data_IF_702768948614
#
_entry.id   IF_702768948614
#
_cell.length_a   1.000
_cell.length_b   1.000
_cell.length_c   1.000
_cell.angle_alpha   90.00
_cell.angle_beta   90.00
_cell.angle_gamma   90.00
#
_symmetry.space_group_name_H-M   'P 1'
#
loop_
_entity.id
_entity.type
_entity.pdbx_description
1 polymer ?
#
# COMPACT_ATOMS: atom_id res chain seq x y z
N UNK A 1 0.33 4.10 -24.49
CA UNK A 1 -0.02 3.41 -24.73
C UNK A 1 -0.17 2.67 -23.47
N UNK A 2 -0.94 2.49 -21.82
CA UNK A 2 -1.23 1.87 -21.05
C UNK A 2 -0.29 0.99 -20.66
N UNK A 3 1.01 0.61 -19.73
CA UNK A 3 0.76 -0.95 -19.25
C UNK A 3 0.12 -1.31 -18.11
N UNK A 4 -0.45 -2.57 -18.11
CA UNK A 4 -1.20 -3.19 -16.99
C UNK A 4 -0.37 -4.25 -16.34
N UNK A 5 -0.30 -4.95 -15.11
CA UNK A 5 0.55 -5.81 -14.41
C UNK A 5 -0.58 -6.81 -14.58
N UNK A 6 -0.10 -8.24 -15.35
CA UNK A 6 -1.45 -9.69 -15.79
C UNK A 6 -0.70 -9.75 -14.30
N UNK A 7 -1.67 -10.27 -13.64
CA UNK A 7 -1.64 -11.13 -12.34
C UNK A 7 -2.37 -12.53 -12.40
N UNK A 8 -2.06 -13.25 -11.83
CA UNK A 8 -2.91 -14.69 -12.05
C UNK A 8 -4.05 -14.51 -10.80
N UNK A 9 -5.10 -14.53 -11.19
CA UNK A 9 -6.04 -14.15 -9.87
C UNK A 9 -6.31 -15.29 -8.78
N UNK A 10 -5.74 -16.85 -9.20
CA UNK A 10 -5.80 -17.99 -7.83
C UNK A 10 -4.31 -17.99 -7.76
N UNK A 11 -3.21 -17.98 -8.18
CA UNK A 11 -2.09 -17.78 -7.47
C UNK A 11 -1.45 -16.33 -6.98
N UNK A 12 -2.31 -15.23 -7.28
CA UNK A 12 -1.69 -13.77 -6.71
C UNK A 12 -0.37 -13.58 -7.48
N UNK A 13 0.16 -14.36 -8.37
CA UNK A 13 1.41 -13.98 -8.53
C UNK A 13 1.61 -13.40 -10.22
N UNK A 14 2.25 -12.20 -10.20
CA UNK A 14 2.52 -11.55 -11.66
C UNK A 14 2.90 -12.48 -12.19
N UNK A 15 2.79 -12.38 -13.60
CA UNK A 15 2.76 -13.30 -14.96
C UNK A 15 3.57 -11.91 -16.16
N UNK A 16 3.28 -11.19 -15.52
CA UNK A 16 4.09 -9.83 -16.49
C UNK A 16 3.41 -8.49 -17.06
N UNK A 17 4.08 -7.68 -17.38
CA UNK A 17 3.72 -6.41 -17.42
C UNK A 17 3.20 -6.50 -19.22
N UNK A 18 2.00 -6.01 -19.32
CA UNK A 18 1.32 -6.01 -20.67
C UNK A 18 1.27 -4.95 -20.88
N UNK A 19 1.33 -4.67 -22.05
CA UNK A 19 0.88 -3.36 -23.08
C UNK A 19 -0.64 -3.49 -23.76
N UNK A 20 -1.62 -2.66 -23.30
CA UNK A 20 -2.67 -2.24 -23.90
C UNK A 20 -2.38 -1.92 -25.12
N UNK A 21 -3.26 -2.44 -26.06
CA UNK A 21 -3.30 -2.39 -27.51
C UNK A 21 -4.74 -1.88 -27.72
N UNK A 22 -4.53 -0.50 -28.01
CA UNK A 22 -5.92 0.56 -28.65
C UNK A 22 -6.30 0.23 -30.36
N UNK A 23 -5.51 0.23 -31.05
CA UNK A 23 -5.23 0.04 -32.34
C UNK A 23 -5.18 -1.36 -33.23
N UNK A 24 -6.63 -1.68 -33.87
CA UNK A 24 -6.81 -3.31 -34.25
C UNK A 24 -5.38 -3.76 -35.26
N UNK A 25 -4.93 -2.27 -36.04
CA UNK A 25 -3.43 -2.26 -36.90
C UNK A 25 -3.03 -3.21 -36.31
N UNK A 26 -2.40 -3.17 -34.70
CA UNK A 26 -1.53 -3.63 -34.01
C UNK A 26 -1.30 -5.07 -33.76
N UNK A 27 -3.13 -5.30 -33.80
CA UNK A 27 -3.77 -6.89 -33.61
C UNK A 27 -3.10 -7.51 -34.37
N UNK A 28 -3.56 -7.15 -35.39
CA UNK A 28 -3.12 -7.48 -37.07
C UNK A 28 -1.80 -7.59 -37.45
N UNK A 29 -0.92 -6.79 -36.40
CA UNK A 29 0.37 -7.15 -36.39
C UNK A 29 0.75 -8.31 -35.83
N UNK A 30 0.36 -8.27 -34.51
CA UNK A 30 0.83 -9.71 -33.93
C UNK A 30 0.11 -11.40 -34.29
N UNK A 31 -1.18 -10.89 -35.37
CA UNK A 31 -1.55 -12.02 -35.66
C UNK A 31 -0.71 -12.53 -36.75
N UNK A 32 0.07 -11.81 -37.28
CA UNK A 32 1.05 -12.50 -38.38
C UNK A 32 1.81 -13.82 -37.78
N UNK A 33 2.00 -14.70 -38.57
CA UNK A 33 2.37 -16.05 -37.97
C UNK A 33 4.33 -15.88 -37.69
N UNK A 34 4.95 -15.49 -38.60
CA UNK A 34 6.40 -15.25 -38.94
C UNK A 34 6.69 -13.68 -37.30
N UNK A 35 5.98 -12.72 -37.14
CA UNK A 35 6.19 -11.88 -36.35
C UNK A 35 6.01 -12.60 -34.86
N UNK A 36 4.92 -13.12 -34.79
CA UNK A 36 4.45 -13.87 -33.50
C UNK A 36 5.87 -15.02 -32.83
N UNK A 37 6.67 -15.66 -34.15
CA UNK A 37 7.56 -16.26 -33.83
C UNK A 37 8.58 -15.62 -33.20
N UNK A 38 8.98 -14.84 -34.00
CA UNK A 38 10.04 -13.66 -33.82
C UNK A 38 9.79 -12.94 -32.22
N UNK A 39 8.48 -12.43 -32.17
CA UNK A 39 8.67 -11.97 -30.65
C UNK A 39 8.69 -13.41 -29.21
N UNK A 40 8.04 -14.39 -29.85
CA UNK A 40 8.96 -15.72 -28.99
C UNK A 40 9.91 -15.87 -28.67
N UNK A 41 10.74 -15.43 -30.03
CA UNK A 41 12.43 -15.99 -29.62
C UNK A 41 12.56 -14.35 -29.01
N UNK A 42 12.07 -13.37 -29.10
CA UNK A 42 12.32 -12.45 -28.65
C UNK A 42 12.42 -12.30 -26.51
N UNK A 43 11.25 -12.34 -26.49
CA UNK A 43 10.96 -13.24 -25.03
C UNK A 43 12.25 -13.85 -24.47
N UNK A 44 12.52 -14.86 -24.77
CA UNK A 44 13.71 -15.18 -24.21
C UNK A 44 15.30 -14.61 -24.38
N UNK A 45 15.43 -13.67 -25.20
CA UNK A 45 16.62 -13.32 -25.33
C UNK A 45 16.55 -12.18 -26.25
N UNK A 46 17.35 -11.46 -26.26
CA UNK A 46 17.57 -10.04 -27.22
C UNK A 46 18.12 -10.88 -28.63
N UNK A 47 17.89 -10.31 -29.58
CA UNK A 47 18.69 -11.19 -30.85
C UNK A 47 19.19 -9.91 -31.97
N UNK A 48 20.04 -10.01 -32.69
CA UNK A 48 20.23 -9.57 -34.05
C UNK A 48 19.37 -10.28 -35.30
N UNK A 49 19.06 -9.02 -35.99
CA UNK A 49 18.15 -9.81 -37.35
C UNK A 49 18.63 -10.88 -37.95
N UNK A 50 19.87 -10.91 -37.71
CA UNK A 50 21.04 -12.09 -38.45
C UNK A 50 20.86 -13.44 -37.98
N UNK A 51 20.48 -13.59 -36.40
CA UNK A 51 20.21 -14.33 -35.36
C UNK A 51 19.08 -14.94 -35.49
N UNK A 52 18.19 -14.60 -36.01
CA UNK A 52 16.40 -14.50 -35.91
C UNK A 52 16.22 -14.64 -37.22
N UNK A 53 16.94 -14.54 -38.38
CA UNK A 53 16.73 -15.26 -39.11
C UNK A 53 17.48 -16.69 -39.92
N UNK A 54 18.56 -16.94 -39.39
CA UNK A 54 19.68 -18.08 -38.99
C UNK A 54 18.61 -19.33 -38.59
N UNK A 55 17.48 -18.73 -37.22
CA UNK A 55 17.58 -19.67 -37.02
C UNK A 55 16.07 -20.31 -37.29
N UNK A 56 15.35 -18.97 -37.65
CA UNK A 56 14.30 -19.31 -38.43
C UNK A 56 13.87 -20.09 -39.72
N UNK A 57 15.29 -19.98 -40.62
CA UNK A 57 15.71 -20.20 -42.64
C UNK A 57 15.04 -19.60 -42.87
N UNK A 58 14.94 -18.38 -42.32
CA UNK A 58 14.03 -17.29 -43.24
C UNK A 58 15.13 -16.66 -43.76
N UNK A 59 14.60 -15.96 -45.22
CA UNK A 59 15.29 -14.34 -45.62
C UNK A 59 15.58 -13.29 -44.61
N UNK A 60 16.85 -12.47 -44.60
CA UNK A 60 17.62 -11.70 -43.41
C UNK A 60 16.57 -10.11 -43.89
N UNK A 61 16.00 -9.95 -45.52
CA UNK A 61 15.05 -8.53 -46.12
C UNK A 61 14.00 -8.86 -45.09
N UNK A 62 13.57 -9.98 -45.08
CA UNK A 62 11.82 -10.66 -44.53
C UNK A 62 12.29 -10.36 -43.63
N UNK A 63 12.90 -10.35 -42.70
CA UNK A 63 12.85 -10.54 -40.63
C UNK A 63 13.35 -9.03 -40.56
N UNK A 64 14.05 -8.06 -41.69
CA UNK A 64 14.28 -7.18 -41.06
C UNK A 64 12.73 -5.83 -41.63
N UNK A 65 12.32 -6.39 -42.58
CA UNK A 65 11.09 -5.76 -42.67
C UNK A 65 9.95 -6.29 -42.18
N UNK A 66 9.95 -7.38 -41.08
CA UNK A 66 8.95 -7.44 -39.70
C UNK A 66 9.56 -7.05 -38.54
N UNK A 67 10.51 -6.68 -38.41
CA UNK A 67 11.31 -6.38 -37.32
C UNK A 67 11.05 -4.71 -37.40
N UNK A 68 10.71 -4.01 -38.40
CA UNK A 68 11.00 -2.58 -39.04
C UNK A 68 9.02 -2.47 -38.13
N UNK A 69 8.14 -3.73 -39.18
CA UNK A 69 7.46 -3.20 -38.53
C UNK A 69 6.76 -3.15 -37.24
N UNK A 70 7.12 -4.58 -36.45
CA UNK A 70 6.95 -4.59 -34.99
C UNK A 70 7.50 -3.86 -34.01
N UNK A 71 8.73 -2.74 -34.56
CA UNK A 71 9.31 -1.77 -33.79
C UNK A 71 8.17 -0.27 -33.88
N UNK A 72 7.89 0.08 -35.40
CA UNK A 72 7.23 1.04 -35.71
C UNK A 72 5.86 0.93 -34.63
N UNK A 73 5.48 -0.26 -34.56
CA UNK A 73 3.78 -0.32 -33.74
C UNK A 73 4.34 -0.61 -32.24
N UNK A 74 5.62 -0.38 -32.15
CA UNK A 74 5.99 -0.20 -30.75
C UNK A 74 6.25 -1.55 -29.49
N UNK A 75 5.88 -2.72 -30.55
CA UNK A 75 6.74 -3.72 -29.51
C UNK A 75 7.95 -4.10 -29.24
N UNK A 76 8.78 -3.27 -29.97
CA UNK A 76 10.27 -3.49 -29.80
C UNK A 76 10.92 -3.03 -29.96
N UNK A 77 11.66 -2.90 -28.91
CA UNK A 77 12.90 -2.05 -28.23
C UNK A 77 14.16 -2.01 -28.93
N UNK A 78 15.05 -1.01 -29.18
CA UNK A 78 16.42 -1.47 -29.27
C UNK A 78 17.19 -1.85 -28.28
N UNK A 79 17.63 -2.86 -27.71
CA UNK A 79 18.64 -3.01 -26.59
C UNK A 79 19.74 -2.68 -26.35
N UNK A 80 20.69 -3.03 -27.42
CA UNK A 80 22.16 -2.34 -27.49
C UNK A 80 22.47 -2.37 -29.04
N UNK A 81 23.35 -1.24 -29.37
CA UNK A 81 23.76 -1.10 -30.78
C UNK A 81 25.84 -1.84 -30.32
N UNK A 82 26.24 -1.81 -31.61
CA UNK A 82 27.51 -2.45 -31.63
C UNK A 82 27.58 -2.23 -33.44
N UNK A 83 29.23 -1.66 -33.44
CA UNK A 83 29.40 -1.36 -34.70
C UNK A 83 30.44 -2.63 -35.37
N UNK A 84 29.96 -3.42 -36.60
CA UNK A 84 30.16 -4.61 -36.86
C UNK A 84 30.46 -4.30 -38.46
N UNK A 85 31.76 -4.37 -38.30
CA UNK A 85 32.65 -4.11 -40.03
C UNK A 85 32.04 -2.95 -40.82
N UNK A 86 32.04 -2.01 -39.70
CA UNK A 86 31.74 -0.68 -39.73
C UNK A 86 30.03 -0.34 -39.94
N UNK A 87 28.91 -0.94 -40.19
CA UNK A 87 27.74 -0.96 -39.58
C UNK A 87 27.41 -1.10 -38.42
N UNK A 88 26.13 -0.01 -38.33
CA UNK A 88 25.82 -0.09 -36.79
C UNK A 88 24.73 -1.58 -36.83
N UNK A 89 25.15 -2.36 -36.10
CA UNK A 89 24.10 -3.38 -35.54
C UNK A 89 23.54 -3.47 -34.46
N UNK A 90 21.97 -3.80 -34.33
CA UNK A 90 21.24 -3.31 -33.33
C UNK A 90 20.79 -4.92 -32.83
N UNK A 91 20.39 -5.39 -31.74
CA UNK A 91 20.10 -6.38 -31.02
C UNK A 91 18.56 -5.36 -30.67
N UNK A 92 17.31 -6.23 -30.64
CA UNK A 92 16.31 -5.81 -30.61
C UNK A 92 15.56 -6.66 -29.46
N UNK A 93 14.76 -6.10 -28.36
CA UNK A 93 14.13 -7.33 -27.56
C UNK A 93 12.93 -6.99 -27.26
N UNK A 94 11.70 -7.70 -26.74
CA UNK A 94 10.23 -6.99 -26.40
C UNK A 94 9.77 -5.30 -25.44
N UNK A 95 9.21 -4.81 -26.06
CA UNK A 95 9.37 -3.49 -25.32
C UNK A 95 8.10 -3.90 -23.95
N UNK A 96 7.47 -4.99 -23.83
CA UNK A 96 6.60 -6.00 -23.05
C UNK A 96 6.84 -7.05 -22.83
N UNK A 97 6.56 -7.88 -21.80
CA UNK A 97 6.75 -9.16 -21.32
C UNK A 97 5.53 -9.92 -22.14
N UNK A 98 3.96 -8.67 -22.27
CA UNK A 98 3.29 -9.58 -23.36
C UNK A 98 2.07 -8.47 -23.72
N UNK A 99 1.08 -8.32 -24.58
CA UNK A 99 0.13 -7.53 -25.23
C UNK A 99 -1.11 -8.05 -24.97
N UNK A 100 -2.41 -6.65 -24.40
CA UNK A 100 -3.73 -7.32 -24.59
C UNK A 100 -4.40 -5.95 -25.37
N UNK A 101 -5.51 -7.15 -25.22
CA UNK A 101 -6.68 -6.04 -26.09
C UNK A 101 -7.67 -6.37 -24.98
N UNK A 102 -8.67 -4.98 -24.63
CA UNK A 102 -9.35 -4.83 -23.79
C UNK A 102 -10.31 -4.78 -24.18
N UNK A 103 -11.48 -4.91 -24.81
CA UNK A 103 -12.64 -4.83 -25.11
C UNK A 103 -13.54 -4.23 -24.53
N UNK A 104 -13.52 -4.81 -22.98
CA UNK A 104 -14.48 -3.89 -22.24
C UNK A 104 -13.75 -3.54 -21.00
N UNK A 105 -12.96 -2.43 -21.32
CA UNK A 105 -12.65 -1.41 -20.21
C UNK A 105 -13.62 -1.35 -18.80
N UNK A 106 -13.18 -1.96 -17.97
CA UNK A 106 -13.85 -1.74 -16.95
C UNK A 106 -13.22 -0.87 -16.31
N UNK A 107 -13.01 0.61 -16.50
CA UNK A 107 -13.15 1.46 -15.43
C UNK A 107 -14.23 1.08 -14.73
N UNK A 108 -13.62 -0.01 -13.60
CA UNK A 108 -14.32 0.17 -11.97
C UNK A 108 -14.31 1.85 -12.10
N UNK A 109 -14.75 2.72 -12.04
CA UNK A 109 -14.62 3.69 -11.05
C UNK A 109 -14.82 2.96 -9.78
N UNK A 110 -13.83 2.06 -9.56
CA UNK A 110 -13.62 2.61 -8.15
C UNK A 110 -13.01 4.11 -7.82
N UNK A 111 -14.62 4.64 -7.37
CA UNK A 111 -14.55 5.15 -5.95
C UNK A 111 -13.30 4.74 -5.35
N UNK A 112 -12.03 5.34 -5.51
CA UNK A 112 -10.73 5.20 -5.39
C UNK A 112 -10.43 4.01 -4.33
N UNK A 113 -10.08 2.70 -4.77
CA UNK A 113 -10.15 1.57 -3.70
C UNK A 113 -9.60 2.10 -2.18
N UNK A 114 -10.50 1.73 -1.18
CA UNK A 114 -10.90 2.78 -0.36
C UNK A 114 -9.61 4.07 0.14
N UNK A 115 -9.44 4.93 0.02
CA UNK A 115 -8.56 5.69 0.02
C UNK A 115 -8.23 5.53 1.45
N UNK A 116 -7.02 5.06 1.65
CA UNK A 116 -5.75 5.26 3.28
C UNK A 116 -4.88 5.77 3.56
N UNK A 117 -4.88 6.59 4.38
CA UNK A 117 -3.56 7.09 4.07
C UNK A 117 -2.15 6.82 3.90
N UNK A 118 -1.35 7.49 2.95
CA UNK A 118 -0.24 7.08 2.15
C UNK A 118 0.70 6.60 3.08
N UNK A 119 0.76 6.66 4.52
CA UNK A 119 1.94 6.35 5.01
C UNK A 119 1.56 4.31 5.06
N UNK A 120 0.45 3.78 4.93
CA UNK A 120 0.04 2.79 5.27
C UNK A 120 1.03 1.92 4.01
N UNK A 121 0.72 2.70 2.79
CA UNK A 121 1.40 2.29 1.67
C UNK A 121 3.06 2.04 1.61
N UNK A 122 3.71 2.94 2.41
CA UNK A 122 5.17 2.96 2.68
C UNK A 122 5.79 1.81 3.73
N UNK A 123 4.69 1.58 4.67
CA UNK A 123 5.05 1.00 5.89
C UNK A 123 4.63 -0.66 5.25
N UNK A 124 3.63 -0.75 4.48
CA UNK A 124 3.07 -2.18 4.21
C UNK A 124 4.04 -2.96 3.21
N UNK A 125 4.93 -2.14 2.05
CA UNK A 125 6.24 -2.21 1.46
C UNK A 125 7.34 -2.83 1.96
N UNK A 126 7.69 -2.27 3.19
CA UNK A 126 8.58 -2.35 3.66
C UNK A 126 8.85 -3.55 4.73
N UNK A 127 7.46 -3.84 5.11
CA UNK A 127 7.61 -4.97 6.09
C UNK A 127 5.82 -5.79 6.25
N UNK A 128 5.72 -6.94 6.85
CA UNK A 128 4.38 -7.41 7.78
C UNK A 128 3.77 -5.82 8.35
N UNK A 129 2.92 -6.13 8.37
CA UNK A 129 2.32 -4.97 9.03
C UNK A 129 1.23 -5.99 10.74
N UNK A 130 2.06 -5.69 11.74
CA UNK A 130 1.62 -7.00 13.01
C UNK A 130 0.02 -5.60 13.55
N UNK A 131 -1.47 -5.62 13.61
CA UNK A 131 -2.48 -5.22 14.29
C UNK A 131 -2.24 -5.93 15.75
N UNK A 132 -2.21 -5.13 16.58
CA UNK A 132 -1.82 -5.48 18.36
C UNK A 132 -3.68 -4.99 19.04
N UNK A 133 -4.65 -5.70 18.69
CA UNK A 133 -5.51 -5.20 19.98
C UNK A 133 -5.03 -5.77 21.23
N UNK A 134 -6.41 -4.65 22.14
CA UNK A 134 -6.64 -5.10 23.33
C UNK A 134 -7.34 -6.08 23.90
N UNK A 135 -6.77 -7.25 24.40
CA UNK A 135 -7.67 -7.85 25.21
C UNK A 135 -9.27 -7.65 25.59
N UNK A 136 -10.23 -8.37 24.78
CA UNK A 136 -11.31 -8.23 26.01
C UNK A 136 -11.76 -8.91 26.63
N UNK A 137 -10.86 -9.32 27.55
CA UNK A 137 -10.56 -10.12 29.08
C UNK A 137 -9.83 -8.85 30.15
N UNK A 138 -10.06 -8.70 31.03
CA UNK A 138 -9.53 -7.67 32.06
C UNK A 138 -7.94 -8.07 32.12
N UNK A 139 -7.05 -7.17 31.80
CA UNK A 139 -6.02 -7.43 32.17
C UNK A 139 -4.78 -6.17 32.61
N UNK A 140 -4.00 -6.30 32.28
CA UNK A 140 -2.86 -5.09 33.51
C UNK A 140 -3.13 -4.31 34.47
N UNK A 141 -2.78 -3.47 35.05
CA UNK A 141 -2.84 -2.30 35.73
C UNK A 141 -4.05 -1.80 36.24
N UNK A 142 -4.88 -1.66 35.06
CA UNK A 142 -6.07 -1.27 35.34
C UNK A 142 -7.28 -1.70 34.97
N UNK A 143 -7.15 -2.81 34.41
CA UNK A 143 -8.29 -3.92 35.06
C UNK A 143 -9.43 -3.37 33.56
N UNK A 144 -9.19 -2.68 32.76
CA UNK A 144 -10.39 -2.37 31.97
C UNK A 144 -10.83 -3.35 30.95
N UNK A 145 -12.31 -3.19 30.58
CA UNK A 145 -12.60 -4.35 29.74
C UNK A 145 -13.18 -3.49 28.59
N UNK A 146 -12.67 -4.10 27.00
CA UNK A 146 -13.36 -2.89 25.97
C UNK A 146 -13.43 -4.24 24.93
N UNK A 147 -14.12 -4.28 24.06
CA UNK A 147 -14.67 -5.30 22.92
C UNK A 147 -15.02 -4.22 21.66
N UNK A 148 -14.14 -3.71 20.78
CA UNK A 148 -14.31 -3.05 19.80
C UNK A 148 -13.64 -3.57 18.81
N UNK A 149 -13.10 -4.46 18.69
CA UNK A 149 -12.68 -5.34 17.22
C UNK A 149 -13.44 -5.01 16.40
N UNK A 150 -14.99 -4.66 16.45
CA UNK A 150 -15.77 -4.33 15.71
C UNK A 150 -15.22 -3.38 14.53
N UNK A 151 -14.77 -2.46 15.01
CA UNK A 151 -13.85 -1.03 14.28
C UNK A 151 -12.96 -1.41 13.88
N UNK A 152 -12.15 -2.48 14.02
CA UNK A 152 -10.91 -3.32 13.00
C UNK A 152 -11.20 -3.36 11.79
N UNK A 153 -12.40 -4.43 12.21
CA UNK A 153 -12.73 -5.60 11.08
C UNK A 153 -12.98 -4.68 9.60
N UNK A 154 -13.49 -3.14 10.07
CA UNK A 154 -13.52 -2.83 8.85
C UNK A 154 -11.87 -1.89 8.30
N UNK A 155 -10.99 -1.57 9.05
CA UNK A 155 -10.09 -0.93 8.93
C UNK A 155 -8.99 -1.91 7.94
N UNK A 156 -8.78 -3.42 8.62
CA UNK A 156 -8.49 -4.67 8.31
C UNK A 156 -9.23 -4.97 6.85
N UNK A 157 -10.41 -4.83 6.37
CA UNK A 157 -11.03 -5.19 4.69
C UNK A 157 -10.25 -4.12 3.86
N UNK A 158 -10.07 -2.71 4.51
CA UNK A 158 -9.85 -1.64 3.85
C UNK A 158 -7.80 -2.07 3.26
N UNK A 159 -7.17 -1.99 4.63
CA UNK A 159 -6.00 -2.82 4.60
C UNK A 159 -5.80 -4.03 3.16
N UNK A 160 -6.51 -5.25 3.43
CA UNK A 160 -6.69 -5.92 2.39
C UNK A 160 -6.97 -6.02 0.82
N UNK A 161 -8.29 -4.96 1.19
CA UNK A 161 -8.22 -4.62 -0.50
C UNK A 161 -7.63 -3.86 -0.92
N UNK A 162 -6.52 -2.54 -0.18
CA UNK A 162 -5.57 -1.72 -1.25
C UNK A 162 -4.24 -2.53 -0.83
N UNK A 163 -3.73 -3.35 0.21
CA UNK A 163 -2.43 -3.95 -0.22
C UNK A 163 -2.40 -5.06 -0.05
N UNK A 164 -3.20 -5.95 0.13
CA UNK A 164 -3.51 -7.79 0.49
C UNK A 164 -2.23 -8.32 -0.41
N UNK A 165 -1.48 -7.62 -1.46
CA UNK A 165 -0.67 -8.46 -2.57
C UNK A 165 0.76 -7.88 -1.75
N UNK A 166 0.85 -7.50 -0.45
CA UNK A 166 2.04 -6.70 0.01
C UNK A 166 2.43 -7.85 1.06
N UNK A 167 3.34 -7.62 1.83
CA UNK A 167 3.94 -8.62 2.95
C UNK A 167 3.18 -9.45 3.84
N UNK A 168 2.18 -9.32 4.11
CA UNK A 168 1.10 -9.52 4.66
C UNK A 168 0.31 -9.03 5.79
N UNK A 169 -0.23 -9.41 6.57
CA UNK A 169 -1.11 -8.64 7.87
C UNK A 169 -1.43 -10.20 8.74
N UNK A 170 -1.08 -9.66 9.91
CA UNK A 170 -1.29 -10.42 11.32
C UNK A 170 -2.07 -9.56 12.28
N UNK A 171 -2.96 -10.33 12.83
CA UNK A 171 -3.81 -9.47 14.26
C UNK A 171 -3.80 -10.17 15.35
N UNK A 172 -3.04 -10.05 15.98
CA UNK A 172 -2.86 -10.44 17.48
C UNK A 172 -3.64 -9.31 18.71
N UNK A 173 -3.36 -10.61 19.76
CA UNK A 173 -3.76 -9.51 20.83
C UNK A 173 -2.68 -9.07 21.30
N UNK A 174 -2.83 -7.97 22.74
CA UNK A 174 -1.76 -7.87 23.06
C UNK A 174 -0.97 -8.38 24.25
N UNK A 175 -2.20 -9.51 24.85
CA UNK A 175 -2.02 -10.43 25.85
C UNK A 175 -0.79 -11.96 25.16
N UNK A 176 -0.99 -11.47 23.98
CA UNK A 176 -0.54 -12.87 22.89
C UNK A 176 0.61 -12.54 22.39
N UNK A 177 1.04 -10.94 21.99
CA UNK A 177 1.97 -10.29 20.99
C UNK A 177 3.33 -10.89 21.72
N UNK A 178 4.39 -11.06 21.35
CA UNK A 178 5.82 -11.42 21.75
C UNK A 178 6.64 -10.76 21.32
N UNK A 179 7.67 -10.42 22.40
CA UNK A 179 8.50 -8.75 21.89
C UNK A 179 9.47 -9.23 20.39
N UNK A 180 9.88 -10.19 19.80
CA UNK A 180 10.73 -10.78 18.90
C UNK A 180 9.16 -10.43 18.03
N UNK A 181 8.33 -10.38 17.88
CA UNK A 181 6.96 -10.34 16.94
C UNK A 181 6.98 -8.62 16.53
N UNK A 182 7.17 -7.61 17.81
CA UNK A 182 7.46 -6.46 17.97
C UNK A 182 8.36 -6.02 17.27
N UNK A 183 9.70 -6.42 17.71
CA UNK A 183 11.09 -6.32 17.11
C UNK A 183 11.11 -6.57 15.51
N UNK A 184 10.44 -7.68 14.79
CA UNK A 184 10.84 -8.15 13.48
C UNK A 184 9.94 -7.33 12.34
N UNK A 185 8.98 -6.43 13.08
CA UNK A 185 7.29 -6.32 12.26
C UNK A 185 6.95 -4.33 12.48
N UNK A 186 6.76 -4.39 11.29
CA UNK A 186 6.20 -2.81 11.29
C UNK A 186 4.57 -3.45 12.43
N UNK A 187 4.31 -2.26 13.34
CA UNK A 187 2.89 -2.54 13.87
C UNK A 187 2.16 -1.26 14.15
N UNK A 188 0.68 -1.85 13.90
CA UNK A 188 -0.36 -0.93 14.59
C UNK A 188 -0.82 -1.46 15.15
N UNK A 189 -0.86 -0.56 16.78
CA UNK A 189 -1.60 -0.27 17.81
C UNK A 189 -3.15 0.35 17.84
N UNK A 190 -3.79 -0.46 18.47
CA UNK A 190 -5.10 0.10 18.30
C UNK A 190 -5.47 -0.08 20.47
N UNK A 191 -6.22 1.42 20.55
CA UNK A 191 -6.48 1.26 21.94
C UNK A 191 -5.41 2.25 22.98
N UNK A 192 -6.01 3.07 23.54
CA UNK A 192 -5.52 3.62 24.51
C UNK A 192 -4.76 2.97 25.43
N UNK A 193 -3.70 3.17 26.09
CA UNK A 193 -2.83 2.56 27.36
C UNK A 193 -3.65 2.08 28.39
N UNK A 194 -4.82 2.27 28.68
CA UNK A 194 -6.02 1.87 29.76
C UNK A 194 -5.90 0.54 29.57
N UNK A 195 -6.05 0.20 27.75
CA UNK A 195 -6.61 -0.89 27.39
C UNK A 195 -5.66 -1.89 26.63
N UNK A 196 -5.09 -1.14 25.96
CA UNK A 196 -3.59 -1.65 25.29
C UNK A 196 -2.29 -1.75 25.94
N UNK A 197 -1.86 -3.16 26.53
CA UNK A 197 -0.46 -3.07 26.89
C UNK A 197 1.20 -2.69 26.59
N UNK A 198 1.01 -2.65 24.92
CA UNK A 198 1.88 -2.25 24.36
C UNK A 198 1.48 -0.69 24.12
N UNK A 199 0.42 0.10 23.78
CA UNK A 199 0.38 1.38 23.97
C UNK A 199 0.45 1.55 25.45
N UNK A 200 0.71 0.88 26.42
CA UNK A 200 0.59 1.47 28.03
C UNK A 200 2.90 1.82 27.73
N UNK A 201 3.37 0.67 27.06
CA UNK A 201 4.71 0.46 27.39
C UNK A 201 5.53 1.72 26.60
N UNK A 202 4.52 2.00 25.74
CA UNK A 202 5.35 3.06 24.59
C UNK A 202 5.10 4.56 24.50
N UNK A 203 3.91 4.74 25.45
CA UNK A 203 3.09 5.96 25.69
C UNK A 203 4.08 6.86 26.09
N UNK A 204 5.40 6.56 26.96
CA UNK A 204 6.10 8.16 27.49
C UNK A 204 6.94 8.27 26.11
N UNK A 205 7.58 7.43 24.50
CA UNK A 205 7.99 7.69 23.73
C UNK A 205 7.05 8.45 22.68
N UNK A 206 5.46 8.55 22.75
CA UNK A 206 4.74 9.19 21.58
C UNK A 206 5.21 10.86 22.06
N UNK A 207 4.82 11.03 20.48
CA UNK A 207 4.89 13.08 20.67
C UNK A 207 2.97 13.25 21.37
N UNK A 208 2.25 12.32 21.00
CA UNK A 208 1.06 12.73 21.75
C UNK A 208 0.69 11.88 22.77
N UNK A 209 0.70 11.81 23.94
CA UNK A 209 0.71 11.14 25.19
C UNK A 209 -1.01 10.91 25.83
N UNK A 210 -1.24 9.76 26.34
CA UNK A 210 -2.16 9.80 27.31
C UNK A 210 -1.79 10.12 29.00
N UNK A 211 -2.58 10.87 29.62
CA UNK A 211 -1.90 10.89 31.49
C UNK A 211 -3.05 10.04 31.88
N UNK A 212 -2.97 8.64 31.67
CA UNK A 212 -3.46 7.52 32.36
C UNK A 212 -3.88 8.17 33.89
N UNK A 213 -3.54 8.87 34.81
CA UNK A 213 -3.49 9.42 35.82
C UNK A 213 -4.62 10.24 36.06
N UNK A 214 -4.54 11.04 34.98
CA UNK A 214 -6.31 12.10 34.33
C UNK A 214 -7.16 11.63 33.91
N UNK A 215 -7.30 10.48 33.67
CA UNK A 215 -8.66 9.45 32.96
C UNK A 215 -8.43 9.41 31.84
N UNK A 216 -7.00 9.17 31.40
CA UNK A 216 -6.60 9.05 30.13
C UNK A 216 -6.64 10.56 29.34
N UNK A 217 -6.66 11.68 29.58
CA UNK A 217 -6.23 13.15 29.57
C UNK A 217 -5.19 12.90 28.46
N UNK A 218 -5.49 13.43 26.95
CA UNK A 218 -4.60 13.55 25.86
C UNK A 218 -3.64 14.66 26.26
N UNK A 219 -2.26 14.14 26.03
CA UNK A 219 -1.42 15.60 26.30
C UNK A 219 -0.35 15.73 24.69
N UNK A 220 -0.71 16.66 24.11
CA UNK A 220 0.12 17.08 22.93
C UNK A 220 1.87 17.81 23.26
N UNK A 221 2.62 17.02 23.11
CA UNK A 221 3.79 17.66 23.56
C UNK A 221 4.43 18.11 22.47
N UNK A 222 3.64 18.38 20.93
CA UNK A 222 3.99 19.56 20.13
C UNK A 222 3.51 20.65 19.39
N UNK A 223 1.81 20.49 20.43
CA UNK A 223 1.42 22.08 20.67
C UNK A 223 1.36 22.43 22.27
N UNK A 224 1.53 21.45 23.25
CA UNK A 224 1.40 21.87 24.29
C UNK A 224 0.12 21.71 25.12
N UNK A 225 -1.25 21.51 24.40
CA UNK A 225 -2.41 21.69 24.39
C UNK A 225 -2.59 19.94 25.21
N UNK A 226 -4.16 20.29 25.90
CA UNK A 226 -4.24 19.11 26.69
C UNK A 226 -5.72 18.77 25.96
N UNK A 227 -6.60 17.94 26.21
CA UNK A 227 -7.54 17.37 25.45
C UNK A 227 -8.28 16.54 26.09
N UNK A 228 -9.42 16.20 26.64
CA UNK A 228 -10.29 15.96 27.74
C UNK A 228 -11.90 15.67 27.42
N UNK A 229 -12.11 15.54 25.90
CA UNK A 229 -12.89 14.84 25.48
C UNK A 229 -13.25 13.46 25.66
N UNK A 230 -14.00 12.92 26.08
CA UNK A 230 -14.49 11.58 25.64
C UNK A 230 -14.22 11.04 24.25
N UNK A 231 -14.39 11.75 23.07
CA UNK A 231 -14.28 11.89 21.84
C UNK A 231 -13.22 12.32 20.67
N UNK A 232 -12.55 12.63 22.13
CA UNK A 232 -10.97 12.75 21.65
C UNK A 232 -9.99 11.24 21.57
N UNK A 233 -9.40 11.87 20.38
CA UNK A 233 -8.34 10.30 19.98
C UNK A 233 -7.29 11.09 19.51
N UNK A 234 -6.39 10.14 18.86
CA UNK A 234 -5.01 9.85 18.16
C UNK A 234 -4.98 8.74 17.13
N UNK A 235 -4.42 9.72 16.19
CA UNK A 235 -3.49 8.94 15.24
C UNK A 235 -1.88 9.42 15.04
N UNK A 236 -0.58 8.45 15.28
CA UNK A 236 0.41 9.21 15.24
C UNK A 236 1.07 7.88 14.58
N UNK A 237 1.82 8.02 13.56
CA UNK A 237 3.25 7.30 13.10
C UNK A 237 4.48 7.55 13.83
N UNK A 238 5.28 6.56 14.48
CA UNK A 238 6.24 6.95 14.67
C UNK A 238 7.40 5.72 14.65
N UNK A 239 8.95 5.64 14.78
CA UNK A 239 9.81 5.23 14.91
C UNK A 239 9.21 3.99 16.02
N UNK A 240 9.14 2.70 15.78
CA UNK A 240 9.04 1.72 16.81
C UNK A 240 10.21 1.56 17.77
N UNK A 241 9.64 1.90 18.93
CA UNK A 241 9.99 1.92 20.41
C UNK A 241 11.12 0.64 20.84
N UNK A 242 10.66 -0.70 20.01
CA UNK A 242 11.17 -2.09 20.22
C UNK A 242 12.20 -1.94 18.92
N UNK A 243 12.50 -1.61 17.79
CA UNK A 243 13.26 -1.55 16.77
C UNK A 243 13.09 0.10 16.05
N UNK A 244 14.07 0.62 16.16
CA UNK A 244 14.12 1.80 15.23
C UNK A 244 13.98 2.18 13.78
N UNK A 245 14.61 0.68 12.69
CA UNK A 245 14.32 0.61 11.28
C UNK A 245 12.92 0.16 11.18
N UNK A 246 12.05 -0.09 12.09
CA UNK A 246 10.15 -0.24 11.80
C UNK A 246 9.52 0.69 12.15
N UNK A 247 8.11 0.53 11.93
CA UNK A 247 7.14 1.84 12.32
C UNK A 247 6.14 1.43 13.05
N UNK A 248 5.72 2.33 13.80
CA UNK A 248 4.87 2.24 14.71
C UNK A 248 3.33 2.89 14.33
N UNK A 249 2.08 2.28 14.23
CA UNK A 249 1.22 3.39 13.87
C UNK A 249 0.57 2.89 15.20
N UNK A 250 0.35 4.59 15.92
CA UNK A 250 -0.99 4.23 16.75
C UNK A 250 -2.39 4.65 16.74
N UNK A 251 -3.82 4.01 16.87
CA UNK A 251 -4.84 4.50 16.48
C UNK A 251 -5.51 4.03 18.19
N UNK A 252 -5.80 5.42 19.13
CA UNK A 252 -6.12 5.10 20.40
C UNK A 252 -7.41 6.38 20.83
N UNK A 253 -8.22 6.15 21.36
CA UNK A 253 -8.85 7.18 22.12
C UNK A 253 -8.98 7.34 23.40
N UNK A 254 -9.27 8.94 23.95
CA UNK A 254 -9.30 8.97 25.04
C UNK A 254 -10.53 7.75 25.46
N UNK A 255 -11.55 7.39 25.00
CA UNK A 255 -12.41 6.39 25.34
C UNK A 255 -12.89 5.69 23.85
N UNK A 256 -14.05 5.03 24.08
CA UNK A 256 -14.68 4.34 22.76
C UNK A 256 -14.68 5.63 22.05
N UNK A 257 -15.86 6.48 21.94
CA UNK A 257 -16.16 7.44 21.08
C UNK A 257 -14.46 8.24 20.55
N UNK A 258 -13.52 8.28 21.07
CA UNK A 258 -12.50 8.69 20.01
C UNK A 258 -11.56 8.03 19.16
N UNK A 259 -11.73 6.37 19.92
CA UNK A 259 -11.24 6.20 18.89
C UNK A 259 -11.96 5.79 17.56
N UNK A 260 -13.11 5.39 17.49
CA UNK A 260 -13.98 5.59 16.88
C UNK A 260 -14.23 7.22 15.63
N UNK A 261 -13.67 7.73 16.32
CA UNK A 261 -13.63 9.59 15.52
C UNK A 261 -12.47 9.18 14.90
N UNK A 262 -11.30 8.68 15.33
CA UNK A 262 -9.65 8.55 14.27
C UNK A 262 -10.12 7.42 13.62
N UNK A 263 -11.05 6.46 13.25
CA UNK A 263 -11.27 5.77 12.34
C UNK A 263 -12.00 6.58 11.37
N UNK A 264 -12.85 6.62 11.64
CA UNK A 264 -13.91 8.11 10.92
C UNK A 264 -13.23 8.90 9.96
N UNK A 265 -12.27 9.42 10.77
CA UNK A 265 -11.25 10.87 10.53
C UNK A 265 -10.20 10.00 8.96
N UNK A 266 -9.80 8.55 9.43
CA UNK A 266 -8.93 8.50 8.61
C UNK A 266 -9.83 7.55 7.27
N UNK A 267 -11.00 7.09 7.40
CA UNK A 267 -11.58 7.17 6.06
C UNK A 267 -12.25 8.57 5.41
N UNK A 268 -12.78 9.14 6.14
CA UNK A 268 -12.95 10.63 5.53
C UNK A 268 -12.27 11.43 5.27
N UNK A 269 -10.99 11.65 5.49
CA UNK A 269 -9.99 12.75 4.81
C UNK A 269 -8.37 12.34 4.80
N UNK A 270 -8.24 10.60 4.52
CA UNK A 270 -6.87 10.10 4.47
C UNK A 270 -5.69 10.96 4.09
N UNK A 271 -6.13 12.17 2.93
CA UNK A 271 -5.50 13.00 2.16
C UNK A 271 -4.25 13.46 3.97
N UNK A 272 -5.35 14.49 4.73
CA UNK A 272 -5.02 15.09 5.80
C UNK A 272 -4.56 14.25 6.97
N UNK A 273 -4.89 13.50 7.37
CA UNK A 273 -4.13 12.23 8.12
C UNK A 273 -3.06 11.46 7.56
N UNK A 274 -2.68 11.85 6.55
CA UNK A 274 -0.91 11.56 6.22
C UNK A 274 -0.69 13.19 5.90
N UNK A 275 -0.79 14.21 6.49
CA UNK A 275 0.13 15.29 6.26
C UNK A 275 0.99 15.27 7.54
N UNK A 276 1.60 16.21 7.62
CA UNK A 276 2.37 16.44 8.70
C UNK A 276 2.02 16.77 10.04
N UNK A 277 1.90 17.04 11.23
CA UNK A 277 1.64 17.84 12.55
C UNK A 277 1.58 19.48 11.70
N UNK A 278 0.60 20.15 12.32
CA UNK A 278 0.48 21.02 11.87
C UNK A 278 1.56 22.49 13.16
N UNK A 279 1.87 21.56 14.22
CA UNK A 279 3.08 22.65 15.16
C UNK A 279 4.55 21.80 14.80
N UNK A 280 4.62 20.66 14.33
CA UNK A 280 5.58 19.97 13.86
C UNK A 280 5.72 18.98 13.06
N UNK A 281 6.29 19.64 11.94
CA UNK A 281 6.28 18.44 10.74
C UNK A 281 7.02 17.61 10.38
N UNK A 282 8.03 17.28 11.44
CA UNK A 282 8.83 15.95 11.76
C UNK A 282 7.93 15.11 11.79
N UNK A 283 6.48 14.87 12.61
CA UNK A 283 5.68 14.23 12.67
C UNK A 283 4.81 13.82 11.92
N UNK A 284 3.76 12.66 11.98
CA UNK A 284 2.87 12.78 11.31
C UNK A 284 2.30 12.12 12.34
N UNK A 285 1.33 12.75 13.37
CA UNK A 285 0.75 13.03 14.66
C UNK A 285 -0.48 13.97 14.61
N UNK A 286 -1.63 13.29 15.10
CA UNK A 286 -2.85 14.33 15.13
C UNK A 286 -3.83 13.78 16.40
N UNK A 287 -4.37 15.10 16.55
CA UNK A 287 -5.52 14.58 17.88
C UNK A 287 -7.11 15.05 16.70
N UNK A 288 -8.06 14.17 17.06
CA UNK A 288 -9.28 13.98 16.43
C UNK A 288 -9.76 14.60 17.37
N UNK A 289 -10.93 15.09 16.56
CA UNK A 289 -12.70 15.02 18.06
C UNK A 289 -14.03 14.57 17.46
N UNK A 290 -14.28 13.45 17.79
CA UNK A 290 -15.52 12.96 17.32
C UNK A 290 -16.79 14.02 17.60
N UNK A 291 -17.29 13.69 15.98
CA UNK A 291 -18.51 14.74 16.34
C UNK A 291 -19.39 13.57 15.45
N UNK A 292 -20.98 13.99 16.22
CA UNK A 292 -21.89 13.51 15.68
C UNK A 292 -23.17 14.24 14.56
N UNK A 293 -22.64 14.33 13.30
CA UNK A 293 -22.86 15.03 12.42
C UNK A 293 -24.89 14.57 11.85
N UNK A 294 -24.86 13.52 12.30
CA UNK A 294 -26.57 13.10 12.09
C UNK A 294 -27.62 13.29 13.24
N UNK A 295 -26.93 13.62 14.61
CA UNK A 295 -27.11 13.56 15.86
C UNK A 295 -28.20 12.22 16.22
N UNK A 296 -27.48 10.85 16.11
CA UNK A 296 -27.88 9.75 16.83
C UNK A 296 -27.54 9.51 17.44
N UNK A 297 -26.23 10.24 18.37
CA UNK A 297 -25.50 10.09 19.93
C UNK A 297 -24.49 9.25 19.68
N UNK A 298 -24.62 8.89 18.17
CA UNK A 298 -22.81 8.12 17.40
C UNK A 298 -21.90 8.96 17.19
N UNK A 299 -20.76 9.10 17.48
CA UNK A 299 -19.29 9.35 16.11
C UNK A 299 -19.43 9.31 15.31
N UNK A 300 -19.93 9.65 14.46
CA UNK A 300 -19.91 9.32 12.92
C UNK A 300 -18.64 10.12 11.59
N UNK A 301 -17.99 11.09 12.29
CA UNK A 301 -17.42 11.94 11.18
C UNK A 301 -16.25 12.51 12.94
N UNK A 302 -15.21 13.00 12.17
CA UNK A 302 -13.76 13.00 12.91
C UNK A 302 -13.20 14.11 12.50
N UNK A 303 -13.20 15.30 12.81
CA UNK A 303 -12.23 16.79 13.30
C UNK A 303 -10.81 16.99 13.54
N UNK A 304 -9.54 17.17 12.65
CA UNK A 304 -8.52 16.95 12.87
C UNK A 304 -8.04 18.06 13.99
N UNK A 305 -7.81 18.05 15.14
CA UNK A 305 -7.61 19.38 15.85
C UNK A 305 -5.88 20.15 15.81
N UNK A 306 -4.95 19.33 15.09
CA UNK A 306 -3.81 19.41 15.01
C UNK A 306 -2.65 18.21 14.28
#
# INVERSE_FOLDING_TARGET
MGIVAGIDPEAGRLKGYLMLLDDPEQLKALAHPLRFKILRMLSETPLYPKEISKRLGVNEQLIYYHITELKRRGFLKEVSSQKIRGARSVMYGLSSDGYAVLFLEREEKTERGVALPAFFGEIMREGKLVIVLSSPQPHGPYRSRRIDHHLIAQLTFHLGASFGHLRGLEIVLDTNVREETLQENNILLVGGPAVNMITARINSKMPIQFDVSRDNTIVSKLSGKEYYEPEDGVIEVIENPFNPEKKAIVIAGKSYPGTRAVLMALYRDPVSISKPNAYNKRFIAHVVEGVDEDSDGIVDSGMILE
#
